data_IF_092870084785
#
_entry.id   IF_092870084785
#
_cell.length_a   1.000
_cell.length_b   1.000
_cell.length_c   1.000
_cell.angle_alpha   90.00
_cell.angle_beta   90.00
_cell.angle_gamma   90.00
#
_symmetry.space_group_name_H-M   'P 1'
#
loop_
_entity.id
_entity.type
_entity.pdbx_description
1 polymer ?
#
# COMPACT_ATOMS: atom_id res chain seq x y z
N UNK A 1 -21.12 -62.87 -25.63
CA UNK A 1 -20.26 -63.06 -24.11
C UNK A 1 -19.47 -61.93 -24.54
N UNK A 2 -19.68 -60.52 -23.79
CA UNK A 2 -19.35 -59.41 -23.97
C UNK A 2 -17.65 -59.31 -23.23
N UNK A 3 -16.72 -58.93 -23.93
CA UNK A 3 -15.46 -58.41 -23.38
C UNK A 3 -15.52 -56.88 -22.67
N UNK A 4 -15.73 -56.99 -21.54
CA UNK A 4 -15.32 -55.53 -21.03
C UNK A 4 -14.03 -54.99 -20.94
N UNK A 5 -14.20 -53.94 -21.21
CA UNK A 5 -12.74 -53.38 -21.00
C UNK A 5 -12.54 -52.64 -20.00
N UNK A 6 -10.99 -52.81 -19.32
CA UNK A 6 -10.47 -52.62 -18.08
C UNK A 6 -9.47 -51.45 -17.96
N UNK A 7 -10.13 -50.11 -18.76
CA UNK A 7 -9.14 -48.69 -18.52
C UNK A 7 -9.91 -47.63 -18.58
N UNK A 8 -11.24 -47.65 -17.84
CA UNK A 8 -11.69 -46.25 -17.45
C UNK A 8 -11.59 -45.58 -16.12
N UNK A 9 -10.16 -45.25 -15.51
CA UNK A 9 -9.97 -44.58 -14.51
C UNK A 9 -10.60 -42.80 -14.97
N UNK A 10 -11.16 -42.05 -14.14
CA UNK A 10 -11.43 -40.62 -13.74
C UNK A 10 -9.91 -39.69 -14.58
N UNK A 11 -9.83 -39.69 -15.82
CA UNK A 11 -8.35 -38.21 -15.50
C UNK A 11 -8.55 -37.44 -14.50
N UNK A 12 -7.91 -37.40 -13.76
CA UNK A 12 -7.44 -35.59 -12.26
C UNK A 12 -7.79 -34.83 -13.24
N UNK A 13 -8.59 -34.06 -12.95
CA UNK A 13 -8.89 -32.39 -13.45
C UNK A 13 -7.75 -31.69 -12.69
N UNK A 14 -6.51 -31.58 -14.04
CA UNK A 14 -5.33 -30.62 -13.89
C UNK A 14 -5.93 -29.58 -13.42
N UNK A 15 -6.31 -29.21 -12.24
CA UNK A 15 -6.67 -28.00 -12.21
C UNK A 15 -5.37 -27.02 -12.49
N UNK A 16 -5.17 -26.32 -13.24
CA UNK A 16 -3.75 -25.52 -13.08
C UNK A 16 -3.13 -24.85 -11.66
N UNK A 17 -2.31 -25.55 -11.12
CA UNK A 17 -1.81 -24.45 -9.91
C UNK A 17 -1.86 -23.12 -10.34
N UNK A 18 -3.08 -22.42 -9.48
CA UNK A 18 -3.18 -20.74 -10.18
C UNK A 18 -1.81 -20.40 -9.50
N UNK A 19 -1.05 -19.37 -10.08
CA UNK A 19 0.29 -19.03 -9.38
C UNK A 19 -0.49 -18.30 -8.65
N UNK A 20 0.30 -18.21 -7.67
CA UNK A 20 0.20 -16.88 -6.23
C UNK A 20 0.63 -15.69 -6.95
N UNK A 21 -0.72 -14.68 -6.91
CA UNK A 21 -0.44 -13.09 -7.69
C UNK A 21 -1.39 -12.85 -8.54
N UNK A 22 -2.45 -14.27 -9.59
CA UNK A 22 -3.00 -13.93 -10.18
C UNK A 22 -4.68 -13.46 -10.32
N UNK A 23 -4.53 -13.15 -8.76
CA UNK A 23 -6.31 -12.84 -8.65
C UNK A 23 -5.97 -11.16 -7.24
N UNK A 24 -4.64 -10.42 -7.21
CA UNK A 24 -4.15 -9.47 -6.40
C UNK A 24 -5.51 -8.40 -7.20
N UNK A 25 -6.11 -8.42 -8.22
CA UNK A 25 -7.11 -7.59 -8.58
C UNK A 25 -8.88 -7.69 -8.88
N UNK A 26 -8.78 -9.18 -8.50
CA UNK A 26 -9.97 -9.70 -9.03
C UNK A 26 -11.31 -9.02 -7.61
N UNK A 27 -11.98 -8.07 -8.01
CA UNK A 27 -12.92 -7.17 -7.35
C UNK A 27 -14.67 -7.87 -7.60
N UNK A 28 -14.90 -8.22 -6.47
CA UNK A 28 -16.65 -8.61 -6.25
C UNK A 28 -17.53 -7.52 -5.80
N UNK A 29 -18.96 -7.70 -5.64
CA UNK A 29 -19.41 -6.39 -4.80
C UNK A 29 -19.47 -6.18 -3.99
N UNK A 30 -18.65 -7.12 -3.00
CA UNK A 30 -18.41 -6.78 -1.56
C UNK A 30 -16.94 -6.26 -1.32
N UNK A 31 -16.10 -5.79 -2.65
CA UNK A 31 -14.87 -5.44 -2.00
C UNK A 31 -14.89 -3.80 -1.65
N UNK A 32 -13.75 -3.33 -1.01
CA UNK A 32 -13.65 -1.84 -0.37
C UNK A 32 -14.15 -1.35 -1.84
N UNK A 33 -14.35 0.22 -1.32
CA UNK A 33 -14.83 1.23 -2.54
C UNK A 33 -13.32 1.62 -3.40
N UNK A 34 -12.14 1.87 -2.66
CA UNK A 34 -10.72 1.91 -3.21
C UNK A 34 -10.67 0.73 -4.46
N UNK A 35 -11.08 -0.81 -4.12
CA UNK A 35 -10.91 -1.40 -5.12
C UNK A 35 -11.72 -1.72 -6.46
N UNK A 36 -12.96 -1.67 -5.75
CA UNK A 36 -13.90 -1.20 -7.02
C UNK A 36 -14.20 0.03 -7.93
N UNK A 37 -13.29 0.97 -7.09
CA UNK A 37 -12.93 2.35 -7.94
C UNK A 37 -11.62 2.63 -8.55
N UNK A 38 -10.70 1.42 -8.86
CA UNK A 38 -9.51 1.29 -9.31
C UNK A 38 -9.48 1.35 -10.71
N UNK A 39 -8.96 2.11 -11.83
CA UNK A 39 -8.67 2.52 -12.98
C UNK A 39 -8.90 1.51 -13.90
N UNK A 40 -9.55 1.15 -14.80
CA UNK A 40 -9.58 0.12 -15.66
C UNK A 40 -8.72 0.45 -16.95
N UNK A 41 -8.45 1.77 -17.59
CA UNK A 41 -8.13 2.39 -18.11
C UNK A 41 -7.03 3.69 -17.88
N UNK A 42 -5.89 3.71 -18.71
CA UNK A 42 -4.70 5.17 -18.36
C UNK A 42 -5.36 6.58 -18.11
N UNK A 43 -6.77 6.56 -18.85
CA UNK A 43 -7.28 8.01 -18.96
C UNK A 43 -8.47 8.12 -18.09
N UNK A 44 -8.64 6.57 -16.66
CA UNK A 44 -9.23 6.90 -15.82
C UNK A 44 -8.16 7.45 -14.53
N UNK A 45 -7.26 7.37 -14.82
CA UNK A 45 -6.15 7.88 -13.87
C UNK A 45 -5.66 9.15 -13.69
N UNK A 46 -5.61 9.81 -12.50
CA UNK A 46 -5.74 11.18 -12.87
C UNK A 46 -4.37 11.99 -11.83
N UNK A 47 -3.80 13.10 -11.98
CA UNK A 47 -2.74 13.72 -11.73
C UNK A 47 -1.27 13.38 -11.73
N UNK A 48 -1.58 12.69 -12.72
CA UNK A 48 -0.28 11.86 -13.82
C UNK A 48 0.08 12.28 -14.70
N UNK A 49 -0.32 13.85 -15.36
CA UNK A 49 -0.38 14.14 -16.89
C UNK A 49 1.03 14.30 -17.45
N UNK A 50 1.98 14.60 -16.45
CA UNK A 50 3.63 14.69 -16.82
C UNK A 50 3.89 12.87 -17.54
N UNK A 51 3.60 12.06 -16.77
CA UNK A 51 3.18 10.63 -17.06
C UNK A 51 3.25 9.84 -18.77
N UNK A 52 1.40 10.54 -18.54
CA UNK A 52 0.13 10.03 -19.35
C UNK A 52 -0.25 10.27 -20.03
N UNK A 53 -0.05 11.60 -20.40
CA UNK A 53 -0.29 12.81 -21.49
C UNK A 53 0.40 11.98 -22.71
N UNK A 54 -0.38 12.31 -23.97
CA UNK A 54 0.14 11.97 -25.41
C UNK A 54 1.90 12.01 -25.57
N UNK A 55 2.69 10.99 -26.21
CA UNK A 55 4.06 11.24 -26.15
C UNK A 55 4.68 10.87 -24.95
N UNK A 56 3.88 10.71 -23.70
CA UNK A 56 4.97 11.16 -22.62
C UNK A 56 5.24 9.97 -21.94
N UNK A 57 6.34 9.21 -21.20
CA UNK A 57 7.18 7.77 -21.35
C UNK A 57 6.14 6.82 -20.68
N UNK A 58 5.92 6.78 -19.97
CA UNK A 58 4.60 5.62 -19.60
C UNK A 58 3.27 5.72 -20.68
N UNK A 59 3.31 6.66 -21.47
CA UNK A 59 2.15 6.45 -22.28
C UNK A 59 2.54 5.69 -23.41
N UNK A 60 3.70 5.80 -23.88
CA UNK A 60 4.62 5.61 -24.72
C UNK A 60 4.93 4.36 -24.69
N UNK A 61 5.21 3.89 -23.08
CA UNK A 61 5.76 2.61 -23.18
C UNK A 61 4.31 1.57 -22.89
N UNK A 62 3.54 1.93 -22.64
CA UNK A 62 1.97 1.00 -23.01
C UNK A 62 1.93 1.00 -24.60
N UNK A 63 1.61 2.22 -25.34
CA UNK A 63 0.84 2.84 -26.17
C UNK A 63 2.29 1.78 -27.84
N UNK A 64 3.34 1.66 -27.05
CA UNK A 64 4.21 1.40 -27.80
C UNK A 64 5.13 0.07 -27.67
N UNK A 65 5.83 -0.45 -28.49
CA UNK A 65 6.81 -1.89 -28.00
C UNK A 65 7.14 -2.05 -27.16
N UNK A 66 7.22 -0.87 -26.20
CA UNK A 66 8.28 -0.68 -24.99
C UNK A 66 8.37 -1.84 -24.40
N UNK A 67 9.95 -2.07 -24.36
CA UNK A 67 10.39 -3.68 -23.57
C UNK A 67 10.70 -3.30 -22.29
N UNK A 68 11.15 -1.81 -21.69
CA UNK A 68 11.80 -1.35 -20.73
C UNK A 68 11.03 -1.30 -19.51
N UNK A 69 12.08 -2.74 -18.21
CA UNK A 69 11.64 -2.15 -17.28
C UNK A 69 11.34 -0.53 -16.33
N UNK A 70 9.94 -0.94 -15.55
CA UNK A 70 9.78 0.61 -15.03
C UNK A 70 9.97 0.18 -13.05
N UNK A 71 10.12 1.54 -12.83
CA UNK A 71 10.42 1.52 -11.14
C UNK A 71 9.39 2.52 -11.14
N UNK A 72 8.25 2.45 -10.90
CA UNK A 72 7.24 3.80 -9.80
C UNK A 72 7.67 3.79 -8.29
N UNK A 73 7.98 5.31 -8.59
CA UNK A 73 7.81 5.63 -7.14
C UNK A 73 7.25 7.10 -6.46
N UNK A 74 6.98 7.07 -5.42
CA UNK A 74 5.93 8.07 -4.98
C UNK A 74 5.15 8.18 -3.76
N UNK A 75 4.47 9.20 -3.29
CA UNK A 75 3.63 8.57 -1.88
C UNK A 75 3.00 7.77 -1.96
N UNK A 76 1.90 7.35 -1.58
CA UNK A 76 1.46 6.21 -1.26
C UNK A 76 -0.09 6.59 -1.95
N UNK A 77 -0.80 6.00 -2.03
CA UNK A 77 -2.44 6.41 -3.29
C UNK A 77 -2.56 6.62 -4.42
N UNK A 78 -1.29 7.08 -5.01
CA UNK A 78 -1.15 7.94 -6.15
C UNK A 78 -1.36 7.20 -7.30
N UNK A 79 -1.84 5.54 -7.00
CA UNK A 79 -2.22 4.85 -8.22
C UNK A 79 -0.66 3.61 -8.35
N UNK A 80 0.32 3.52 -8.19
CA UNK A 80 1.39 2.67 -8.61
C UNK A 80 1.08 1.51 -8.98
N UNK A 81 0.16 0.47 -7.80
CA UNK A 81 0.29 -0.65 -8.38
C UNK A 81 -1.20 -0.76 -9.69
N UNK A 82 -1.85 0.60 -9.30
CA UNK A 82 -2.74 0.76 -10.69
C UNK A 82 -2.40 0.61 -11.91
N UNK A 83 -1.36 1.27 -11.68
CA UNK A 83 -0.65 1.87 -13.17
C UNK A 83 -0.12 0.56 -13.64
N UNK A 84 0.93 -0.10 -12.78
CA UNK A 84 1.32 -1.59 -12.89
C UNK A 84 0.32 -2.39 -13.89
N UNK A 85 -0.76 -2.58 -13.31
CA UNK A 85 -1.91 -3.71 -13.56
C UNK A 85 -2.30 -3.10 -15.02
N UNK A 86 -2.35 -1.92 -15.29
CA UNK A 86 -3.18 -1.44 -16.37
C UNK A 86 -1.82 -1.19 -17.58
N UNK A 87 -0.92 -1.11 -17.45
CA UNK A 87 0.29 -1.26 -18.23
C UNK A 87 0.32 -3.19 -18.41
N UNK A 88 0.08 -3.98 -18.01
CA UNK A 88 -0.11 -5.41 -17.87
C UNK A 88 -1.21 -5.88 -18.93
N UNK A 89 -2.34 -4.91 -18.78
CA UNK A 89 -3.54 -5.21 -19.20
C UNK A 89 -3.72 -5.22 -21.03
N UNK A 90 -2.78 -3.69 -20.87
CA UNK A 90 -3.35 -2.68 -22.62
C UNK A 90 -1.89 -3.74 -23.15
N UNK A 91 -0.80 -4.25 -22.44
CA UNK A 91 -0.15 -4.73 -23.40
C UNK A 91 -0.61 -6.33 -23.89
N UNK A 92 -1.62 -6.60 -23.18
CA UNK A 92 -1.88 -7.97 -23.23
C UNK A 92 -1.33 -9.48 -22.73
N UNK A 93 -0.42 -9.18 -21.56
CA UNK A 93 0.41 -9.47 -21.23
C UNK A 93 0.40 -10.60 -19.81
N UNK A 94 1.01 -11.52 -19.87
CA UNK A 94 0.62 -12.60 -18.18
C UNK A 94 0.85 -11.41 -16.88
N UNK A 95 0.22 -10.90 -16.20
CA UNK A 95 0.47 -10.12 -14.56
C UNK A 95 0.53 -11.10 -13.73
N UNK A 96 2.07 -10.51 -12.74
CA UNK A 96 2.24 -11.67 -11.95
C UNK A 96 2.77 -10.69 -10.69
N UNK A 97 2.18 -10.49 -10.14
CA UNK A 97 2.48 -10.13 -8.75
C UNK A 97 2.67 -10.35 -7.37
N UNK A 98 4.26 -9.63 -7.00
CA UNK A 98 4.30 -10.30 -6.00
C UNK A 98 4.70 -8.76 -4.54
N UNK A 99 4.30 -9.45 -3.27
CA UNK A 99 4.42 -8.24 -1.96
C UNK A 99 5.93 -8.68 -2.07
N UNK A 100 6.93 -7.28 -1.45
CA UNK A 100 7.95 -7.73 -0.75
C UNK A 100 8.28 -8.07 0.81
N UNK A 101 6.25 -8.19 1.20
CA UNK A 101 6.06 -8.49 2.50
C UNK A 101 5.86 -10.13 2.73
N UNK A 102 5.10 -10.67 1.87
CA UNK A 102 5.81 -12.14 1.65
C UNK A 102 5.96 -13.11 0.86
N UNK A 103 6.62 -12.26 0.13
CA UNK A 103 7.59 -12.88 -1.28
C UNK A 103 9.15 -13.33 -0.73
N UNK A 104 9.39 -14.37 -0.60
CA UNK A 104 10.69 -15.04 -0.40
C UNK A 104 11.73 -15.19 -1.88
N UNK A 105 12.57 -15.30 -1.37
CA UNK A 105 14.08 -15.56 -3.18
C UNK A 105 13.71 -17.16 -3.98
N UNK A 106 13.18 -17.81 -2.91
CA UNK A 106 11.94 -18.76 -3.79
C UNK A 106 10.96 -19.26 -4.65
N UNK A 107 10.09 -18.19 -4.19
CA UNK A 107 8.67 -18.05 -5.05
C UNK A 107 9.15 -16.30 -6.17
N UNK A 108 9.91 -15.84 -5.91
CA UNK A 108 10.62 -15.27 -7.12
C UNK A 108 11.52 -15.60 -8.19
N UNK A 109 12.48 -17.05 -7.80
CA UNK A 109 12.68 -17.84 -8.97
C UNK A 109 11.64 -18.44 -9.34
N UNK A 110 10.78 -18.89 -8.67
CA UNK A 110 9.52 -20.11 -9.35
C UNK A 110 9.01 -19.10 -10.65
N UNK A 111 8.54 -17.95 -10.04
CA UNK A 111 7.83 -17.30 -11.18
C UNK A 111 8.77 -16.53 -12.33
N UNK A 112 9.88 -16.58 -12.28
CA UNK A 112 10.97 -16.46 -13.29
C UNK A 112 11.09 -17.63 -14.20
N UNK A 113 11.03 -18.99 -13.19
CA UNK A 113 10.84 -20.32 -14.15
C UNK A 113 9.91 -20.30 -14.98
N UNK A 114 8.55 -19.90 -14.57
CA UNK A 114 7.32 -19.80 -15.22
C UNK A 114 7.55 -19.16 -16.30
N UNK A 115 7.75 -17.89 -16.16
CA UNK A 115 7.86 -16.27 -17.30
C UNK A 115 8.72 -17.28 -18.27
N UNK A 116 9.58 -17.77 -17.73
CA UNK A 116 10.64 -18.41 -19.27
C UNK A 116 9.86 -19.50 -19.68
N UNK A 117 8.89 -20.45 -19.09
CA UNK A 117 8.02 -21.45 -20.18
C UNK A 117 6.95 -20.68 -20.64
N UNK A 118 6.26 -19.68 -20.23
CA UNK A 118 5.16 -19.20 -21.03
C UNK A 118 5.83 -18.24 -22.18
N UNK A 119 7.36 -17.61 -22.07
CA UNK A 119 8.05 -17.07 -23.10
C UNK A 119 8.06 -17.87 -24.13
N UNK A 120 8.40 -19.60 -23.95
CA UNK A 120 8.44 -20.45 -25.30
C UNK A 120 7.73 -20.30 -25.99
N UNK A 121 6.24 -20.00 -25.35
CA UNK A 121 4.96 -20.24 -26.26
C UNK A 121 4.52 -18.69 -26.30
N UNK A 122 5.36 -18.01 -26.88
CA UNK A 122 5.03 -16.89 -27.49
C UNK A 122 4.77 -15.72 -26.11
N UNK A 123 4.41 -16.09 -25.00
CA UNK A 123 3.12 -15.10 -23.96
C UNK A 123 4.68 -14.80 -22.72
N UNK A 124 4.67 -13.09 -22.93
CA UNK A 124 5.67 -12.22 -21.73
C UNK A 124 4.43 -12.49 -20.49
N UNK A 125 5.45 -12.44 -19.64
CA UNK A 125 5.08 -11.64 -18.22
C UNK A 125 5.56 -10.49 -17.99
N UNK A 126 4.78 -10.13 -17.57
CA UNK A 126 4.90 -8.45 -16.51
C UNK A 126 4.78 -8.72 -14.99
N UNK A 127 6.24 -8.68 -14.32
CA UNK A 127 6.08 -8.98 -12.90
C UNK A 127 6.26 -7.74 -12.15
N UNK A 128 5.39 -7.62 -11.60
CA UNK A 128 5.02 -6.45 -10.64
C UNK A 128 5.25 -6.70 -9.12
N UNK A 129 6.16 -5.68 -8.39
CA UNK A 129 6.81 -6.08 -7.55
C UNK A 129 6.39 -4.94 -6.42
N UNK A 130 5.62 -5.10 -5.46
CA UNK A 130 5.05 -4.27 -4.26
C UNK A 130 6.33 -3.75 -3.73
N UNK A 131 6.47 -2.78 -2.83
CA UNK A 131 7.14 -2.01 -1.99
C UNK A 131 8.58 -2.70 -2.20
N UNK A 132 9.01 -2.62 -3.45
CA UNK A 132 10.92 -3.22 -3.86
C UNK A 132 11.79 -2.82 -2.87
N UNK A 133 11.78 -1.89 -2.43
CA UNK A 133 12.56 -1.35 -1.40
C UNK A 133 12.92 -2.37 0.27
N UNK A 134 11.86 -3.51 0.45
CA UNK A 134 11.63 -4.17 1.25
C UNK A 134 12.60 -5.55 0.75
N UNK A 135 12.73 -5.56 -0.52
CA UNK A 135 13.41 -6.73 -1.08
C UNK A 135 14.83 -7.25 -0.71
N UNK A 136 15.58 -8.13 0.08
CA UNK A 136 16.99 -7.71 0.17
C UNK A 136 17.63 -7.88 -0.75
N UNK A 137 18.93 -7.66 -0.94
CA UNK A 137 19.95 -7.29 -2.48
C UNK A 137 19.62 -8.96 -2.96
N UNK A 138 20.05 -10.08 -2.42
CA UNK A 138 19.88 -11.11 -2.89
C UNK A 138 18.26 -11.65 -3.39
N UNK A 139 17.39 -11.44 -3.39
CA UNK A 139 16.22 -10.91 -3.47
C UNK A 139 16.26 -10.11 -4.78
N UNK A 140 16.81 -9.32 -5.07
CA UNK A 140 16.91 -8.21 -6.21
C UNK A 140 18.04 -8.61 -7.49
N UNK A 141 18.90 -9.02 -6.74
CA UNK A 141 20.02 -9.62 -7.47
C UNK A 141 19.23 -11.17 -7.92
N UNK A 142 18.25 -11.56 -7.91
CA UNK A 142 17.87 -13.14 -8.36
C UNK A 142 16.72 -12.57 -9.89
N UNK A 143 16.65 -11.05 -9.63
CA UNK A 143 15.88 -10.88 -10.62
C UNK A 143 16.75 -10.12 -11.78
N UNK A 144 17.78 -9.50 -11.81
CA UNK A 144 18.78 -9.14 -12.49
C UNK A 144 19.15 -9.80 -14.14
N UNK A 145 18.90 -11.20 -14.29
CA UNK A 145 19.36 -12.08 -15.38
C UNK A 145 17.86 -12.52 -16.06
N UNK A 146 16.69 -12.32 -14.70
CA UNK A 146 15.38 -12.35 -15.38
C UNK A 146 15.29 -10.80 -16.66
N UNK A 147 15.45 -9.88 -16.27
CA UNK A 147 15.59 -8.58 -16.55
C UNK A 147 16.17 -7.79 -17.81
N UNK A 148 17.58 -8.51 -17.65
CA UNK A 148 18.42 -8.48 -18.78
C UNK A 148 18.55 -9.37 -19.97
N UNK A 149 17.63 -10.91 -19.54
CA UNK A 149 17.40 -11.30 -20.51
C UNK A 149 15.89 -10.64 -21.10
N UNK A 150 15.60 -9.87 -20.62
CA UNK A 150 13.80 -9.70 -21.25
C UNK A 150 12.97 -10.94 -21.06
N UNK A 151 13.04 -11.99 -19.78
CA UNK A 151 12.60 -12.98 -19.71
C UNK A 151 11.08 -12.63 -18.86
N UNK A 152 11.14 -11.69 -18.15
CA UNK A 152 10.29 -10.75 -17.52
C UNK A 152 9.85 -9.34 -18.09
N UNK A 153 9.13 -8.05 -17.61
CA UNK A 153 8.98 -7.04 -17.87
C UNK A 153 9.32 -6.70 -16.75
N UNK A 154 10.17 -6.27 -16.00
CA UNK A 154 9.69 -5.78 -14.45
C UNK A 154 8.95 -4.37 -14.17
N UNK A 155 7.87 -3.94 -13.18
CA UNK A 155 7.35 -2.73 -13.13
C UNK A 155 7.25 -3.26 -11.58
N UNK A 156 8.56 -2.44 -10.80
CA UNK A 156 8.35 -2.04 -9.43
C UNK A 156 8.26 -0.79 -9.01
N UNK A 157 7.27 -0.89 -7.92
CA UNK A 157 6.60 -0.17 -7.26
C UNK A 157 7.28 0.20 -5.62
N UNK A 158 7.66 1.76 -5.40
CA UNK A 158 7.96 2.11 -3.93
C UNK A 158 7.67 3.35 -3.64
N UNK A 159 7.24 3.61 -2.53
CA UNK A 159 6.97 4.94 -1.52
C UNK A 159 8.22 5.37 -1.50
N UNK A 160 9.82 4.70 -1.35
CA UNK A 160 10.85 5.55 -0.82
C UNK A 160 11.53 5.54 -2.36
N UNK A 161 12.67 6.68 -1.99
CA UNK A 161 13.79 7.04 -3.59
C UNK A 161 14.52 6.17 -3.99
N UNK A 162 14.27 5.60 -5.05
CA UNK A 162 15.07 4.39 -5.53
C UNK A 162 16.69 4.05 -5.42
N UNK A 163 16.75 5.31 -5.30
CA UNK A 163 18.59 5.36 -5.30
C UNK A 163 19.22 4.75 -4.55
N UNK A 164 18.19 5.25 -2.97
CA UNK A 164 18.49 4.37 -1.65
C UNK A 164 18.62 3.43 -1.71
N UNK A 165 17.43 2.58 -2.21
CA UNK A 165 17.09 0.87 -2.12
C UNK A 165 16.83 0.29 -3.02
N UNK A 166 17.16 0.44 -4.07
CA UNK A 166 17.28 -0.61 -5.19
C UNK A 166 18.72 -0.49 -5.48
N UNK A 167 19.37 -1.74 -5.73
CA UNK A 167 20.47 -2.15 -6.76
C UNK A 167 20.54 -1.47 -7.87
N UNK A 168 21.82 -0.78 -8.37
CA UNK A 168 22.31 -0.07 -8.89
C UNK A 168 22.23 -0.87 -10.23
N UNK A 169 22.22 -2.40 -10.60
CA UNK A 169 22.04 -2.76 -11.82
C UNK A 169 20.70 -2.45 -12.19
N UNK A 170 19.16 -3.02 -11.27
CA UNK A 170 18.22 -3.06 -11.54
C UNK A 170 17.98 -1.35 -12.44
N UNK A 171 18.58 -0.39 -11.18
CA UNK A 171 18.45 0.90 -12.02
C UNK A 171 18.43 1.33 -13.14
N UNK A 172 20.06 1.02 -13.30
CA UNK A 172 20.02 0.99 -14.87
C UNK A 172 19.80 0.50 -16.30
N UNK A 173 19.06 -0.31 -15.84
CA UNK A 173 17.89 -1.55 -16.52
C UNK A 173 16.56 -0.93 -16.60
N UNK A 174 16.18 -0.06 -15.86
CA UNK A 174 15.02 0.35 -15.80
C UNK A 174 14.70 1.77 -15.86
N UNK A 175 13.42 1.96 -16.40
CA UNK A 175 12.82 3.50 -16.22
C UNK A 175 12.52 4.37 -14.74
N UNK A 176 13.23 4.66 -14.34
CA UNK A 176 12.08 5.72 -13.15
C UNK A 176 11.36 6.59 -13.36
N UNK A 177 10.28 6.85 -12.86
CA UNK A 177 8.93 7.22 -13.20
C UNK A 177 8.50 7.61 -11.72
N UNK A 178 8.72 8.82 -11.40
CA UNK A 178 7.53 9.83 -10.43
C UNK A 178 6.11 9.91 -10.50
N UNK A 179 5.69 9.09 -9.61
CA UNK A 179 4.53 9.79 -9.58
C UNK A 179 4.34 10.63 -8.18
N UNK A 180 3.29 11.45 -8.42
CA UNK A 180 3.34 13.00 -7.51
C UNK A 180 1.54 12.45 -6.76
N UNK A 181 1.91 13.19 -5.76
CA UNK A 181 1.01 13.32 -4.71
C UNK A 181 -0.31 14.35 -5.51
N UNK A 182 -1.86 13.66 -5.54
CA UNK A 182 -2.74 14.00 -5.76
C UNK A 182 -2.93 15.31 -5.61
N UNK A 183 -3.61 16.74 -6.26
CA UNK A 183 -3.97 17.44 -6.12
C UNK A 183 -5.98 17.39 -5.55
N UNK A 184 -5.82 18.46 -4.57
CA UNK A 184 -7.33 18.56 -4.15
C UNK A 184 -8.52 18.41 -5.09
N UNK A 185 -8.42 19.04 -6.27
CA UNK A 185 -9.16 19.00 -7.60
C UNK A 185 -9.19 17.39 -8.11
N UNK A 186 -7.62 16.82 -8.14
CA UNK A 186 -8.01 15.19 -8.42
C UNK A 186 -8.65 14.53 -7.30
N UNK A 187 -8.63 14.71 -6.28
CA UNK A 187 -9.36 14.09 -5.27
C UNK A 187 -10.81 14.27 -5.29
N UNK A 188 -11.43 15.55 -5.37
CA UNK A 188 -12.72 15.95 -5.91
C UNK A 188 -13.22 15.53 -6.75
N UNK A 189 -12.55 14.88 -7.88
CA UNK A 189 -12.49 14.09 -9.11
C UNK A 189 -13.15 12.86 -8.96
N UNK A 190 -12.14 12.48 -8.15
CA UNK A 190 -12.44 10.34 -7.84
C UNK A 190 -13.29 10.40 -6.74
N UNK A 191 -13.48 11.65 -5.96
CA UNK A 191 -14.70 11.27 -5.20
C UNK A 191 -16.28 11.19 -5.71
N UNK A 192 -16.19 12.52 -5.96
CA UNK A 192 -18.01 12.27 -7.23
C UNK A 192 -17.84 11.29 -8.06
N UNK A 193 -16.77 10.68 -8.92
CA UNK A 193 -16.94 9.73 -9.80
C UNK A 193 -17.19 8.52 -8.84
N UNK A 194 -16.74 8.26 -7.96
CA UNK A 194 -17.36 7.28 -6.70
C UNK A 194 -19.20 7.11 -6.41
N UNK A 195 -19.21 8.38 -6.41
CA UNK A 195 -20.64 8.58 -5.79
C UNK A 195 -21.30 8.38 -6.95
N UNK A 196 -21.13 8.77 -8.84
CA UNK A 196 -22.09 8.64 -9.50
C UNK A 196 -22.07 7.26 -10.13
N UNK A 197 -20.88 6.79 -10.40
CA UNK A 197 -20.44 5.24 -10.89
C UNK A 197 -21.38 4.07 -10.29
N UNK A 198 -21.78 3.05 -11.09
CA UNK A 198 -22.12 1.60 -10.52
C UNK A 198 -21.19 0.99 -10.01
N UNK A 199 -19.92 1.39 -10.65
CA UNK A 199 -18.71 0.60 -9.54
C UNK A 199 -18.65 1.03 -7.97
N UNK A 200 -19.14 2.15 -7.80
CA UNK A 200 -19.06 2.79 -6.70
C UNK A 200 -20.20 2.86 -5.61
N UNK A 201 -20.73 3.87 -5.51
CA UNK A 201 -21.80 4.45 -4.49
C UNK A 201 -23.64 5.01 -5.88
N UNK A 202 -23.09 4.68 -7.15
CA UNK A 202 -23.93 5.38 -7.61
C UNK A 202 -24.94 4.85 -7.64
N UNK A 203 -25.74 3.27 -7.31
CA UNK A 203 -27.28 3.17 -7.10
C UNK A 203 -27.29 3.48 -5.54
N UNK A 204 -27.06 4.02 -4.32
CA UNK A 204 -27.25 4.50 -3.68
C UNK A 204 -27.96 5.64 -3.69
N UNK A 205 -27.62 6.61 -4.40
CA UNK A 205 -27.90 7.72 -5.20
C UNK A 205 -27.53 9.18 -4.08
N UNK A 206 -26.40 8.66 -2.70
CA UNK A 206 -25.85 9.85 -1.83
C UNK A 206 -25.39 10.97 -2.37
N UNK A 207 -25.95 11.90 -1.82
CA UNK A 207 -25.17 13.22 -2.36
C UNK A 207 -24.08 13.62 -1.13
N UNK A 208 -23.19 14.74 -1.29
CA UNK A 208 -22.33 14.69 -0.54
C UNK A 208 -21.98 16.55 -0.45
N UNK A 209 -22.55 17.39 0.15
CA UNK A 209 -22.20 18.66 0.65
C UNK A 209 -20.56 19.23 0.22
N UNK A 210 -20.50 20.25 -0.59
CA UNK A 210 -19.11 21.07 -1.09
C UNK A 210 -18.15 21.03 0.17
N UNK A 211 -18.83 21.93 1.42
CA UNK A 211 -17.80 21.34 2.79
C UNK A 211 -17.56 20.38 3.14
N UNK A 212 -17.77 19.13 3.11
CA UNK A 212 -17.76 17.70 3.21
C UNK A 212 -16.82 17.18 2.45
N UNK A 213 -17.01 17.33 1.45
CA UNK A 213 -16.25 17.13 0.24
C UNK A 213 -14.73 17.70 0.41
N UNK A 214 -14.52 19.02 0.60
CA UNK A 214 -13.74 19.84 1.23
C UNK A 214 -12.60 18.97 1.94
N UNK A 215 -13.73 18.62 3.71
CA UNK A 215 -13.30 18.12 4.62
C UNK A 215 -12.22 16.85 4.17
N UNK A 216 -12.94 15.84 3.40
CA UNK A 216 -12.71 14.17 2.86
C UNK A 216 -11.31 14.60 2.45
N UNK A 217 -11.01 15.56 1.24
CA UNK A 217 -9.76 15.52 0.60
C UNK A 217 -9.04 15.82 1.35
N UNK A 218 -9.40 17.12 2.63
CA UNK A 218 -8.02 17.76 3.45
C UNK A 218 -7.61 16.86 4.13
N UNK A 219 -8.26 15.57 4.57
CA UNK A 219 -8.14 14.30 5.13
C UNK A 219 -7.29 13.38 5.00
N UNK A 220 -7.85 13.21 3.35
CA UNK A 220 -6.93 12.11 2.48
C UNK A 220 -5.60 12.94 2.28
N UNK A 221 -5.15 14.02 2.07
CA UNK A 221 -3.93 14.56 2.33
C UNK A 221 -3.27 13.71 1.05
N UNK A 222 -3.94 13.98 -0.68
CA UNK A 222 -3.60 13.55 -1.60
C UNK A 222 -3.59 12.32 -2.16
N UNK A 223 -4.12 11.15 -1.29
CA UNK A 223 -3.82 9.99 -1.40
C UNK A 223 -5.33 9.53 -1.46
N UNK A 224 -5.91 8.96 -3.05
CA UNK A 224 -6.99 8.52 -3.61
C UNK A 224 -7.08 7.45 -3.18
N UNK A 225 -6.69 6.43 -2.58
CA UNK A 225 -7.48 5.14 -1.87
C UNK A 225 -7.35 5.49 -0.41
N UNK A 226 -7.15 7.05 0.37
CA UNK A 226 -7.92 7.56 1.97
C UNK A 226 -9.24 8.32 1.31
N UNK A 227 -8.96 9.18 0.34
CA UNK A 227 -10.27 9.50 -0.46
C UNK A 227 -11.64 8.69 -0.16
N UNK A 228 -11.23 7.06 -1.27
CA UNK A 228 -12.36 6.50 -1.29
C UNK A 228 -12.74 5.32 -0.01
N UNK A 229 -11.76 5.60 1.02
CA UNK A 229 -12.08 5.21 2.14
C UNK A 229 -12.71 5.54 3.01
N UNK A 230 -12.18 7.13 3.12
CA UNK A 230 -12.94 8.14 3.93
C UNK A 230 -14.59 8.15 3.24
N UNK A 231 -14.52 8.26 1.80
CA UNK A 231 -15.97 8.24 1.30
C UNK A 231 -16.98 7.34 1.46
N UNK A 232 -16.64 6.03 1.43
CA UNK A 232 -17.08 4.60 2.11
C UNK A 232 -17.68 5.09 3.44
N UNK A 233 -16.81 4.88 4.10
CA UNK A 233 -17.29 5.11 5.73
C UNK A 233 -18.54 6.12 6.13
N UNK A 234 -18.13 7.11 5.60
CA UNK A 234 -19.00 8.54 5.77
C UNK A 234 -20.66 8.21 4.56
N UNK A 235 -20.18 7.17 4.06
CA UNK A 235 -21.95 6.93 3.25
C UNK A 235 -22.05 5.67 3.78
N UNK A 236 -21.68 4.75 4.49
CA UNK A 236 -22.43 3.98 5.56
C UNK A 236 -23.11 4.11 6.44
N UNK A 237 -22.67 5.74 6.82
CA UNK A 237 -23.58 6.01 8.05
C UNK A 237 -24.57 7.06 7.53
N UNK A 238 -24.91 7.36 6.02
CA UNK A 238 -26.50 7.71 5.46
C UNK A 238 -27.31 6.38 4.96
N UNK A 239 -28.60 7.10 5.05
CA UNK A 239 -29.14 5.83 4.10
C UNK A 239 -29.37 6.91 2.51
N UNK A 240 -30.03 5.79 1.73
CA UNK A 240 -29.57 5.81 0.28
C UNK A 240 -30.83 7.21 0.09
N UNK A 241 -30.23 8.04 -1.11
CA UNK A 241 -30.67 9.38 -1.13
C UNK A 241 -30.16 10.50 0.03
N UNK A 242 -29.76 10.09 0.59
CA UNK A 242 -28.94 10.60 1.96
C UNK A 242 -28.06 11.94 1.58
N UNK A 243 -27.78 12.38 2.21
CA UNK A 243 -26.56 13.71 2.16
C UNK A 243 -25.62 13.19 3.16
N UNK A 244 -24.28 13.69 2.89
CA UNK A 244 -23.00 13.53 3.59
C UNK A 244 -22.57 15.03 3.83
N UNK A 245 -22.31 14.95 4.98
CA UNK A 245 -22.01 16.43 5.89
C UNK A 245 -20.59 16.59 6.75
N UNK A 246 -20.53 17.75 7.00
CA UNK A 246 -19.28 17.33 7.47
C UNK A 246 -19.13 17.00 8.72
N UNK A 247 -20.18 16.96 9.72
CA UNK A 247 -20.44 16.20 10.93
C UNK A 247 -20.38 14.81 10.47
N UNK A 248 -20.79 14.30 9.45
CA UNK A 248 -20.97 12.79 8.97
C UNK A 248 -19.66 12.34 9.35
N UNK A 249 -19.03 13.14 8.22
CA UNK A 249 -17.37 12.83 7.78
C UNK A 249 -16.69 13.01 8.96
N UNK A 250 -16.62 13.98 9.86
CA UNK A 250 -16.27 13.94 11.51
C UNK A 250 -16.23 12.64 11.84
N UNK A 251 -17.63 11.93 12.23
CA UNK A 251 -17.93 11.22 13.15
C UNK A 251 -17.63 9.91 12.90
N UNK A 252 -17.30 9.64 11.25
CA UNK A 252 -17.06 8.55 11.16
C UNK A 252 -15.63 7.92 10.21
N UNK A 253 -15.24 9.29 9.46
CA UNK A 253 -14.06 9.27 9.23
C UNK A 253 -12.69 8.81 10.50
N UNK A 254 -12.89 8.95 11.61
CA UNK A 254 -12.15 9.10 12.74
C UNK A 254 -12.20 7.71 12.97
N UNK A 255 -13.17 7.10 12.99
CA UNK A 255 -13.11 5.40 13.21
C UNK A 255 -12.66 4.91 11.88
N UNK A 256 -12.84 5.07 10.53
CA UNK A 256 -12.19 4.68 9.80
C UNK A 256 -10.44 4.63 9.52
N UNK A 257 -10.14 6.03 10.00
CA UNK A 257 -8.67 6.46 9.95
C UNK A 257 -7.64 4.83 11.34
N UNK A 258 -8.62 4.78 12.71
CA UNK A 258 -8.80 4.07 13.44
C UNK A 258 -8.67 2.08 12.96
N UNK A 259 -9.45 2.24 12.15
CA UNK A 259 -9.56 0.50 11.84
C UNK A 259 -8.61 0.39 10.54
N UNK A 260 -8.11 1.59 9.79
CA UNK A 260 -7.25 1.13 8.73
C UNK A 260 -6.02 0.56 8.93
N UNK A 261 -5.35 1.76 10.20
CA UNK A 261 -3.75 1.55 10.91
C UNK A 261 -3.87 0.76 11.10
N UNK A 262 -4.06 -0.49 11.61
CA UNK A 262 -3.95 -1.79 12.17
C UNK A 262 -3.39 -3.11 11.12
N UNK A 263 -3.61 -2.88 10.09
CA UNK A 263 -3.33 -3.56 8.70
C UNK A 263 -2.37 -3.50 7.80
N UNK A 264 -2.01 -2.12 7.64
CA UNK A 264 -1.07 -1.40 6.74
C UNK A 264 0.03 -0.55 7.43
N UNK A 265 1.12 -0.27 6.07
CA UNK A 265 2.23 0.56 6.27
C UNK A 265 2.48 1.91 7.09
N UNK A 266 1.23 2.35 7.30
CA UNK A 266 0.84 3.58 8.12
C UNK A 266 1.67 3.52 9.88
N UNK A 267 1.40 2.08 10.44
CA UNK A 267 1.89 1.60 11.27
C UNK A 267 3.06 2.27 11.79
N UNK A 268 3.90 1.74 10.75
CA UNK A 268 5.55 1.94 10.85
C UNK A 268 5.74 3.60 10.47
N UNK A 269 5.07 4.48 9.85
CA UNK A 269 4.88 5.71 9.98
C UNK A 269 4.39 6.32 10.60
N UNK A 270 3.40 6.22 11.76
CA UNK A 270 3.30 6.85 13.08
C UNK A 270 4.49 6.39 14.06
N UNK A 271 4.85 5.06 14.22
CA UNK A 271 6.16 4.89 15.04
C UNK A 271 7.58 5.18 14.47
N UNK A 272 7.45 5.92 13.52
CA UNK A 272 8.50 6.61 13.21
C UNK A 272 8.12 8.05 13.54
N UNK A 273 7.15 8.58 13.19
CA UNK A 273 7.04 10.03 13.63
C UNK A 273 7.24 10.27 15.18
N UNK A 274 6.67 9.30 15.73
CA UNK A 274 6.28 9.32 17.38
C UNK A 274 7.99 8.68 17.39
N UNK A 275 8.83 8.00 17.43
CA UNK A 275 10.46 8.39 17.65
C UNK A 275 11.29 9.77 16.62
N UNK A 276 11.00 9.68 15.97
CA UNK A 276 11.78 11.20 15.37
C UNK A 276 11.00 12.56 16.45
N UNK A 277 9.67 12.40 16.65
CA UNK A 277 9.57 13.79 17.68
C UNK A 277 10.31 13.88 19.06
N UNK A 278 10.38 12.26 19.59
CA UNK A 278 10.53 12.58 20.82
C UNK A 278 12.48 13.01 20.59
N UNK A 279 13.08 12.28 19.35
CA UNK A 279 14.43 12.56 18.64
C UNK A 279 14.90 13.97 18.59
N UNK A 280 13.29 15.19 18.64
CA UNK A 280 13.31 16.02 18.11
C UNK A 280 12.92 16.80 19.27
N UNK A 281 13.05 16.43 20.21
CA UNK A 281 12.33 17.34 21.47
C UNK A 281 11.22 17.77 21.28
N UNK A 282 10.38 17.57 20.55
CA UNK A 282 8.84 18.01 20.46
C UNK A 282 7.88 17.57 21.19
N UNK A 283 7.91 17.52 22.36
CA UNK A 283 7.33 16.60 23.53
C UNK A 283 5.30 16.61 22.88
N UNK A 284 5.34 17.37 22.23
CA UNK A 284 3.81 17.50 21.74
C UNK A 284 3.43 16.87 20.71
N UNK A 285 4.04 17.00 19.52
CA UNK A 285 4.00 16.03 18.33
C UNK A 285 4.25 14.62 19.06
N UNK A 286 5.24 14.50 19.75
CA UNK A 286 5.68 12.80 20.48
C UNK A 286 3.85 12.18 21.14
N UNK A 287 3.83 13.23 22.40
CA UNK A 287 2.06 12.32 22.96
C UNK A 287 0.99 12.39 21.84
N UNK A 288 1.13 13.17 20.99
CA UNK A 288 0.25 13.08 19.71
C UNK A 288 0.49 11.94 18.81
N UNK A 289 1.50 11.47 18.75
CA UNK A 289 1.56 10.09 18.37
C UNK A 289 1.65 8.95 18.91
N UNK A 290 1.95 9.12 20.12
CA UNK A 290 1.14 8.24 21.47
C UNK A 290 0.04 7.83 21.68
N UNK A 291 -1.06 8.64 21.65
CA UNK A 291 -2.09 9.13 21.90
C UNK A 291 -3.18 8.14 20.17
N UNK A 292 -2.24 8.61 18.95
CA UNK A 292 -2.31 7.42 18.13
C UNK A 292 -2.22 6.55 18.14
N UNK A 293 -1.18 6.26 18.44
CA UNK A 293 -0.86 4.35 18.81
C UNK A 293 -1.84 3.82 19.93
N UNK A 294 -2.19 4.46 20.61
CA UNK A 294 -3.27 4.31 21.52
C UNK A 294 -4.41 3.99 21.04
N UNK A 295 -5.20 4.98 20.84
CA UNK A 295 -6.02 4.64 20.19
C UNK A 295 -6.63 3.44 18.78
N UNK A 296 -5.44 3.36 18.02
CA UNK A 296 -5.69 2.32 16.97
C UNK A 296 -5.12 1.01 17.72
N UNK A 297 -5.06 0.72 18.79
CA UNK A 297 -5.07 -0.26 19.74
C UNK A 297 -3.66 -0.92 19.74
N UNK A 298 -2.77 -0.02 19.67
CA UNK A 298 -1.73 -0.82 19.81
C UNK A 298 -0.85 -1.63 20.84
N UNK A 299 -0.18 -2.78 20.94
CA UNK A 299 0.31 -2.92 22.37
C UNK A 299 1.24 -2.51 23.33
N UNK A 300 0.78 -1.90 24.18
CA UNK A 300 1.29 -0.96 25.16
C UNK A 300 2.68 -1.88 25.24
N UNK A 301 2.98 -3.21 25.14
CA UNK A 301 4.37 -3.75 25.05
C UNK A 301 5.18 -3.05 24.13
N UNK A 302 4.16 -2.65 22.22
CA UNK A 302 5.58 -3.20 21.40
C UNK A 302 5.50 -1.67 21.73
N UNK A 303 4.90 -0.60 22.39
CA UNK A 303 5.32 1.22 22.49
C UNK A 303 6.37 1.24 23.21
N UNK A 304 6.53 0.84 24.65
CA UNK A 304 7.29 0.55 25.62
C UNK A 304 8.80 0.00 25.27
N UNK A 305 9.07 -1.05 24.32
CA UNK A 305 9.82 -1.18 23.12
C UNK A 305 10.89 -0.64 22.67
N UNK A 306 9.86 0.31 22.32
CA UNK A 306 10.21 1.16 21.03
C UNK A 306 11.30 2.60 22.13
N UNK A 307 10.61 2.80 22.99
CA UNK A 307 11.12 3.71 24.23
C UNK A 307 12.17 3.55 24.56
N UNK A 308 12.11 1.97 25.20
CA UNK A 308 13.66 1.64 25.55
C UNK A 308 14.85 1.32 24.52
N UNK A 309 14.22 1.50 23.48
CA UNK A 309 15.13 1.48 22.00
C UNK A 309 16.01 3.14 22.08
N UNK A 310 15.07 3.30 21.75
CA UNK A 310 15.42 5.05 21.96
C UNK A 310 16.18 5.81 22.97
N UNK A 311 15.50 5.26 24.12
CA UNK A 311 16.51 6.10 25.22
C UNK A 311 18.09 5.33 25.62
N UNK A 312 18.43 3.84 24.81
CA UNK A 312 19.66 3.42 24.48
C UNK A 312 20.27 4.05 23.27
N UNK A 313 19.84 4.14 22.07
CA UNK A 313 20.31 4.60 21.11
C UNK A 313 20.26 6.14 20.74
N UNK A 314 19.45 6.82 21.20
CA UNK A 314 19.88 8.25 20.93
C UNK A 314 20.41 8.83 21.86
N UNK A 315 19.93 8.64 22.91
CA UNK A 315 19.84 9.46 24.46
C UNK A 315 21.36 8.55 25.15
N UNK A 316 21.07 7.63 25.51
CA UNK A 316 22.56 6.78 25.89
C UNK A 316 22.60 7.65 27.28
N UNK A 317 24.38 7.60 27.39
CA UNK A 317 24.49 8.17 28.53
C UNK A 317 25.05 9.74 28.57
N UNK A 318 23.98 10.11 27.70
CA UNK A 318 23.59 11.71 27.93
C UNK A 318 22.58 11.84 29.02
N UNK A 319 21.95 10.77 28.97
CA UNK A 319 20.80 10.72 30.54
C UNK A 319 20.81 9.35 30.68
N UNK A 320 22.02 9.04 31.79
CA UNK A 320 21.96 7.88 32.58
C UNK A 320 20.40 7.36 33.02
N UNK A 321 19.91 8.08 33.60
CA UNK A 321 18.18 7.55 33.86
C UNK A 321 17.28 7.70 32.46
N UNK A 322 17.58 8.22 31.78
CA UNK A 322 16.27 7.44 30.21
C UNK A 322 16.02 6.10 30.30
N UNK A 323 17.16 5.33 30.09
CA UNK A 323 16.75 3.58 30.30
C UNK A 323 16.10 3.56 31.50
N UNK A 324 16.26 3.90 33.07
CA UNK A 324 15.62 3.23 33.64
C UNK A 324 14.12 3.55 33.85
N UNK A 325 13.89 5.07 33.17
CA UNK A 325 12.37 5.51 33.36
C UNK A 325 11.88 4.89 31.76
N UNK A 326 12.59 4.44 31.10
CA UNK A 326 11.98 3.43 29.88
C UNK A 326 11.06 2.21 30.45
N UNK A 327 12.36 1.48 31.10
CA UNK A 327 12.25 -0.22 31.88
C UNK A 327 10.87 0.05 32.37
N UNK A 328 11.29 1.21 33.78
CA UNK A 328 9.84 1.38 34.69
C UNK A 328 8.17 1.34 34.28
N UNK A 329 8.68 2.28 32.92
CA UNK A 329 7.29 2.48 32.68
C UNK A 329 7.08 1.05 31.57
N UNK A 330 7.74 0.53 31.04
CA UNK A 330 7.31 -1.07 30.26
C UNK A 330 6.57 -2.17 30.97
N UNK A 331 7.50 -2.15 32.66
CA UNK A 331 7.18 -3.04 33.83
C UNK A 331 5.76 -2.30 34.30
N UNK A 332 5.49 -0.91 34.34
CA UNK A 332 3.95 -0.79 34.64
C UNK A 332 3.09 -1.14 34.03
N UNK A 333 3.30 -0.68 32.58
CA UNK A 333 2.21 -0.90 31.51
C UNK A 333 1.70 -2.26 31.33
N UNK A 334 3.09 -2.88 31.50
CA UNK A 334 2.69 -4.75 31.42
C UNK A 334 2.08 -5.08 33.11
N UNK A 335 2.05 -4.23 34.14
CA UNK A 335 1.72 -4.70 35.04
C UNK A 335 0.03 -3.98 35.32
N UNK A 336 -0.33 -2.55 35.19
CA UNK A 336 -1.43 -2.35 35.20
C UNK A 336 -2.25 -2.79 33.84
N UNK A 337 -2.01 -2.52 32.91
CA UNK A 337 -2.38 -2.63 31.33
C UNK A 337 -3.24 -1.97 31.05
N UNK A 338 -4.10 -1.60 29.75
CA UNK A 338 -4.82 -0.86 29.51
C UNK A 338 -6.05 -0.66 29.80
N UNK A 339 -6.83 0.85 29.90
CA UNK A 339 -6.43 1.90 29.80
C UNK A 339 -5.24 2.84 30.29
N UNK A 340 -5.12 2.05 32.10
CA UNK A 340 -4.36 3.07 32.57
C UNK A 340 -2.80 3.26 32.22
N UNK A 341 -2.46 1.83 31.23
CA UNK A 341 -0.90 1.79 30.95
C UNK A 341 -0.46 3.33 30.36
N UNK A 342 -1.15 3.86 29.45
CA UNK A 342 -0.70 5.04 28.57
C UNK A 342 -0.12 6.41 29.97
N UNK A 343 -0.63 6.22 30.61
CA UNK A 343 0.06 7.35 31.68
C UNK A 343 1.19 6.77 31.85
N UNK A 344 1.70 5.88 32.24
CA UNK A 344 3.58 5.54 32.46
C UNK A 344 3.83 5.67 31.00
N UNK A 345 3.40 5.46 30.38
CA UNK A 345 4.01 5.72 28.83
C UNK A 345 4.04 7.13 28.34
N UNK A 346 3.29 7.77 28.54
CA UNK A 346 2.87 9.42 28.43
C UNK A 346 4.41 9.60 29.40
N UNK A 347 4.27 9.44 30.73
CA UNK A 347 5.33 10.31 31.46
C UNK A 347 7.07 9.49 30.75
N UNK A 348 6.93 8.70 30.23
CA UNK A 348 8.40 8.16 29.71
C UNK A 348 8.21 8.75 28.56
N UNK A 349 7.59 9.28 28.11
CA UNK A 349 7.64 9.72 26.33
C UNK A 349 8.23 11.43 26.79
N UNK A 350 7.45 11.86 27.49
CA UNK A 350 7.58 13.31 28.16
C UNK A 350 9.56 13.34 28.15
N UNK A 351 9.73 12.26 29.00
CA UNK A 351 11.23 12.42 29.71
C UNK A 351 12.13 11.74 28.90
N UNK A 352 11.99 11.18 27.83
CA UNK A 352 12.99 11.10 26.82
C UNK A 352 12.74 12.59 25.53
N UNK A 353 11.66 13.08 25.44
CA UNK A 353 11.67 13.92 24.39
C UNK A 353 12.35 15.75 25.03
#
# INVERSE_FOLDING_TARGET
MSQDSLFGGPTPDRSASALPGKNLFATHAGSPLAARMRPQNLDEVVGQDHLLAPGKPLRRLVEGSGEASVILYGPPGTGKTTIASLIASQMGQNFVGLSALDSGVKQVREVITHARQELIHGRRTVLFIDEVHRFSKTQQDALLAAVENRTVLLVAATTENPSFSVVAPLLSRSLLLQLHSLSDDDLRGVAKRALESDRGLGERKIRITDEALDQLVLLAGGDARRTLTYLEAAAEAVDDGGEITPQTVTDNVNKAVVRYDRDGDQHYDVVSAFIKSIRGSDVDAALHYLARMVEAGEDPRFIARRLIVHASEDIGMADPTALQVAVAAAEAAQLIGMPEARIPLAQATIHLA
#
